data_IF_252060196359
#
_entry.id   IF_252060196359
#
_cell.length_a   1.000
_cell.length_b   1.000
_cell.length_c   1.000
_cell.angle_alpha   90.00
_cell.angle_beta   90.00
_cell.angle_gamma   90.00
#
_symmetry.space_group_name_H-M   'P 1'
#
loop_
_entity.id
_entity.type
_entity.pdbx_description
1 polymer ?
#
# COMPACT_ATOMS: atom_id res chain seq x y z
N UNK A 1 -0.55 18.99 -4.32
CA UNK A 1 -1.75 18.97 -3.66
C UNK A 1 -3.21 17.64 -3.26
N UNK A 2 -2.06 16.42 -3.64
CA UNK A 2 -2.95 15.59 -3.83
C UNK A 2 -2.51 14.28 -2.70
N UNK A 3 -1.36 14.65 -2.25
CA UNK A 3 -0.70 13.63 -1.31
C UNK A 3 -1.30 13.46 -0.18
N UNK A 4 -1.77 14.66 0.68
CA UNK A 4 -2.31 14.30 1.93
C UNK A 4 -3.64 14.05 2.20
N UNK A 5 -4.48 13.38 0.99
CA UNK A 5 -5.70 12.63 0.91
C UNK A 5 -5.07 11.51 1.43
N UNK A 6 -4.37 10.88 0.42
CA UNK A 6 -3.56 9.31 0.08
C UNK A 6 -2.88 9.15 1.84
N UNK A 7 -2.13 10.04 2.29
CA UNK A 7 -1.39 9.66 3.21
C UNK A 7 -2.55 10.10 4.69
N UNK A 8 -3.21 10.49 4.87
CA UNK A 8 -4.12 10.30 5.87
C UNK A 8 -4.97 9.61 6.01
N UNK A 9 -6.00 9.31 4.74
CA UNK A 9 -7.15 8.74 4.09
C UNK A 9 -6.67 7.07 4.34
N UNK A 10 -5.74 6.72 3.55
CA UNK A 10 -5.06 5.42 3.50
C UNK A 10 -3.97 5.07 3.93
N UNK A 11 -3.52 5.75 4.80
CA UNK A 11 -2.35 6.10 5.69
C UNK A 11 -1.12 5.36 5.20
N UNK A 12 -0.78 5.73 3.93
CA UNK A 12 0.50 5.36 3.35
C UNK A 12 1.39 6.36 3.39
N UNK A 13 2.59 6.05 4.62
CA UNK A 13 3.68 7.00 4.63
C UNK A 13 5.20 6.19 4.32
N UNK A 14 5.23 7.28 3.74
CA UNK A 14 6.81 7.22 2.46
C UNK A 14 7.97 7.23 3.55
N UNK A 15 8.68 6.80 3.82
CA UNK A 15 10.12 6.65 4.62
C UNK A 15 11.25 6.47 3.77
N UNK A 16 11.70 7.31 2.94
CA UNK A 16 12.89 7.01 1.87
C UNK A 16 12.58 6.36 0.52
N UNK A 17 13.21 5.14 0.83
CA UNK A 17 13.41 4.47 0.23
C UNK A 17 12.17 2.90 0.20
N UNK A 18 11.21 3.87 1.77
CA UNK A 18 10.12 2.31 1.85
C UNK A 18 9.07 3.22 2.14
N UNK A 19 8.01 1.95 1.73
CA UNK A 19 6.67 3.00 2.42
C UNK A 19 5.97 2.16 2.94
N UNK A 20 5.45 3.01 4.36
CA UNK A 20 4.35 2.36 5.45
C UNK A 20 3.03 2.43 5.18
N UNK A 21 2.07 1.25 5.27
CA UNK A 21 0.96 1.16 5.29
C UNK A 21 0.56 0.91 6.83
N UNK A 22 -0.45 1.69 6.24
CA UNK A 22 -1.48 2.48 8.30
C UNK A 22 -2.65 2.35 7.60
N UNK A 23 -3.24 1.41 7.71
CA UNK A 23 -4.72 1.49 7.24
C UNK A 23 -5.65 2.34 8.35
N UNK A 24 -6.02 3.36 7.62
CA UNK A 24 -6.99 4.51 8.32
C UNK A 24 -8.15 4.04 7.40
N UNK A 25 -8.81 3.04 6.89
CA UNK A 25 -9.71 2.76 5.46
C UNK A 25 -11.33 3.07 6.32
N UNK A 26 -12.30 3.71 5.84
CA UNK A 26 -13.28 3.47 6.75
C UNK A 26 -13.78 1.99 6.27
N UNK A 27 -14.99 1.69 7.27
CA UNK A 27 -15.86 0.35 7.43
C UNK A 27 -16.60 -0.19 6.11
N UNK A 28 -16.74 1.22 5.41
CA UNK A 28 -17.68 0.42 4.15
C UNK A 28 -16.81 0.29 3.20
N UNK A 29 -15.29 0.04 2.77
CA UNK A 29 -14.58 -0.32 2.14
C UNK A 29 -14.06 -1.74 1.74
N UNK A 30 -14.84 -2.65 0.43
CA UNK A 30 -14.30 -3.61 1.06
C UNK A 30 -12.79 -4.22 -0.09
N UNK A 31 -12.46 -3.28 -1.22
CA UNK A 31 -10.64 -3.30 -1.58
C UNK A 31 -11.30 -2.16 -1.86
N UNK A 32 -9.79 -1.40 -2.67
CA UNK A 32 -10.04 -0.71 -4.00
C UNK A 32 -8.18 -0.90 -4.15
N UNK A 33 -8.39 -0.27 -5.67
CA UNK A 33 -6.98 -0.35 -6.00
C UNK A 33 -6.09 1.43 -6.15
N UNK A 34 -4.80 1.28 -6.13
CA UNK A 34 -4.11 3.06 -6.14
C UNK A 34 -3.18 2.72 -6.88
N UNK A 35 -3.06 3.80 -7.99
CA UNK A 35 -1.74 3.78 -9.11
C UNK A 35 -1.12 4.65 -8.31
N UNK A 36 0.03 4.29 -7.74
CA UNK A 36 1.05 5.09 -6.97
C UNK A 36 2.37 5.08 -7.90
N UNK A 37 3.44 6.76 -8.15
CA UNK A 37 4.18 6.49 -9.24
C UNK A 37 5.21 7.13 -8.25
N UNK A 38 6.23 5.98 -7.80
CA UNK A 38 7.35 6.62 -7.01
C UNK A 38 8.99 6.58 -8.13
N UNK A 39 9.12 7.94 -8.12
CA UNK A 39 10.30 8.92 -9.69
C UNK A 39 9.99 7.88 -10.37
N UNK A 40 10.14 7.42 -11.32
CA UNK A 40 10.01 6.78 -12.59
C UNK A 40 9.08 5.48 -12.47
N UNK A 41 9.09 4.85 -11.83
CA UNK A 41 8.62 3.29 -11.23
C UNK A 41 7.26 3.42 -10.93
N UNK A 42 6.46 2.42 -11.84
CA UNK A 42 4.99 2.34 -11.23
C UNK A 42 4.24 1.73 -10.28
N UNK A 43 3.80 1.33 -8.62
CA UNK A 43 3.23 0.80 -7.99
C UNK A 43 1.65 0.71 -8.33
N UNK A 44 1.29 -0.68 -8.42
CA UNK A 44 -0.17 -0.87 -8.55
C UNK A 44 -0.55 -1.43 -6.90
N UNK A 45 -1.13 -0.61 -6.03
CA UNK A 45 -1.58 -0.90 -5.02
C UNK A 45 -2.72 -1.37 -4.84
N UNK A 46 -2.89 -2.72 -4.78
CA UNK A 46 -4.59 -2.87 -4.19
C UNK A 46 -4.55 -3.49 -3.08
N UNK A 47 -5.53 -2.91 -2.71
CA UNK A 47 -5.81 -3.01 -0.75
C UNK A 47 -7.20 -4.26 -0.56
N UNK A 48 -7.24 -5.00 -0.18
CA UNK A 48 -8.45 -6.07 0.43
C UNK A 48 -8.86 -5.47 1.37
N UNK A 49 -9.98 -5.50 2.10
CA UNK A 49 -9.83 -5.96 3.40
C UNK A 49 -10.72 -7.23 3.67
N UNK A 50 -10.39 -8.01 4.51
CA UNK A 50 -10.58 -9.62 4.95
C UNK A 50 -11.21 -9.56 5.92
N UNK A 51 -11.18 -8.65 7.30
CA UNK A 51 -11.64 -8.66 8.00
C UNK A 51 -11.99 -7.37 8.59
N UNK A 52 -13.42 -6.97 9.82
CA UNK A 52 -13.19 -5.71 9.94
C UNK A 52 -12.58 -5.26 11.10
N UNK A 53 -10.80 -5.34 11.31
CA UNK A 53 -9.93 -4.58 11.99
C UNK A 53 -9.17 -3.89 10.67
N UNK A 54 -8.89 -2.57 11.47
CA UNK A 54 -8.01 -1.44 10.85
C UNK A 54 -5.85 -1.88 10.77
N UNK A 55 -5.96 -3.26 11.22
CA UNK A 55 -4.07 -3.63 10.90
C UNK A 55 -4.06 -4.66 9.62
N UNK A 56 -2.69 -4.05 9.49
CA UNK A 56 -2.29 -4.84 8.14
C UNK A 56 -2.07 -6.57 8.36
N UNK A 57 -2.77 -7.23 7.91
CA UNK A 57 -2.68 -8.96 8.27
C UNK A 57 -1.59 -9.10 7.16
N UNK A 58 -1.55 -8.85 6.23
CA UNK A 58 -0.12 -9.35 4.97
C UNK A 58 -0.08 -8.25 3.97
N UNK A 59 1.25 -8.00 3.52
CA UNK A 59 1.38 -7.57 2.60
C UNK A 59 2.61 -8.33 1.72
N UNK A 60 1.88 -8.22 0.28
CA UNK A 60 2.58 -9.09 -1.00
C UNK A 60 3.32 -7.77 -1.71
N UNK A 61 4.46 -7.86 -2.40
CA UNK A 61 4.82 -6.94 -3.49
C UNK A 61 5.45 -8.05 -4.33
N UNK A 62 4.73 -8.17 -5.75
CA UNK A 62 5.03 -8.85 -7.01
C UNK A 62 5.35 -10.28 -6.35
N UNK A 63 3.94 -10.66 -5.42
CA UNK A 63 3.70 -11.56 -5.44
C UNK A 63 4.42 -12.40 -3.81
N UNK A 64 6.02 -11.18 -3.29
CA UNK A 64 6.42 -12.08 -2.41
C UNK A 64 5.89 -11.58 -0.85
N UNK A 65 5.92 -12.51 0.08
CA UNK A 65 5.09 -11.97 1.41
C UNK A 65 6.31 -10.62 2.16
N UNK A 66 6.16 -10.05 2.14
CA UNK A 66 6.70 -8.59 2.81
C UNK A 66 5.95 -8.89 4.80
N UNK A 67 6.56 -9.46 5.36
CA UNK A 67 6.82 -10.28 6.45
C UNK A 67 6.68 -8.52 7.88
N UNK A 68 7.52 -7.61 7.46
CA UNK A 68 7.71 -6.90 8.45
C UNK A 68 6.69 -5.61 7.46
N UNK A 69 5.59 -5.64 6.91
CA UNK A 69 4.57 -4.49 6.85
C UNK A 69 5.21 -3.42 5.97
N UNK A 70 6.34 -3.38 5.32
CA UNK A 70 7.16 -2.19 4.74
C UNK A 70 7.36 -3.14 3.06
N UNK A 71 7.23 -2.29 2.21
CA UNK A 71 6.93 -2.18 0.87
C UNK A 71 8.61 -1.22 0.56
N UNK A 72 9.18 -2.00 -0.10
CA UNK A 72 10.73 -1.54 -0.69
C UNK A 72 10.57 -1.02 -1.96
N UNK A 73 10.40 0.71 -1.93
CA UNK A 73 10.49 1.26 -3.16
C UNK A 73 11.69 1.31 -3.89
N UNK A 74 11.73 0.16 -4.76
CA UNK A 74 12.94 0.35 -6.00
C UNK A 74 12.37 1.41 -6.81
N UNK A 75 13.50 1.66 -7.29
CA UNK A 75 13.63 2.81 -8.33
C UNK A 75 14.32 1.43 -9.92
N UNK A 76 13.68 0.50 -10.55
CA UNK A 76 13.91 -0.04 -11.60
C UNK A 76 13.65 0.25 -13.06
N UNK A 77 12.31 1.25 -12.85
CA UNK A 77 11.25 1.80 -14.16
C UNK A 77 10.49 0.54 -14.19
N UNK A 78 10.34 -0.76 -13.10
CA UNK A 78 8.83 -1.51 -13.73
C UNK A 78 7.89 -1.56 -12.91
N UNK A 79 6.87 -1.95 -13.07
CA UNK A 79 5.28 -2.08 -12.67
C UNK A 79 5.16 -3.06 -11.61
N UNK A 80 4.95 -2.39 -10.04
CA UNK A 80 5.47 -3.67 -9.12
C UNK A 80 4.06 -3.51 -8.92
N UNK A 81 2.96 -4.93 -8.55
CA UNK A 81 2.07 -5.01 -8.23
C UNK A 81 2.18 -5.38 -6.71
N UNK A 82 1.43 -4.56 -5.80
CA UNK A 82 1.36 -4.79 -4.60
C UNK A 82 0.30 -4.79 -3.94
N UNK A 83 -0.06 -6.29 -3.34
CA UNK A 83 -0.89 -6.69 -2.69
C UNK A 83 -1.58 -6.34 -0.79
N UNK A 84 -2.01 -5.70 -0.81
CA UNK A 84 -1.99 -5.29 0.95
C UNK A 84 -3.57 -5.82 1.96
N UNK A 85 -3.73 -6.72 2.63
CA UNK A 85 -4.81 -7.65 3.24
C UNK A 85 -5.05 -6.88 4.63
N UNK A 86 -5.96 -6.55 4.91
CA UNK A 86 -6.40 -5.80 6.03
C UNK A 86 -7.34 -6.65 7.00
N UNK A 87 -7.25 -6.97 8.48
CA UNK A 87 -7.85 -7.99 9.15
C UNK A 87 -8.32 -7.52 10.51
#
# INVERSE_FOLDING_TARGET
MYRLIVESLLGLRQDGDKLRFTPCLPADWKSFCLHYRYRETLYNITVARAAPGCDVASVKVDGLLQSDGWVHLVDDLEEHLVEINIA
#
